data_IF_576960333222
#
_entry.id   IF_576960333222
#
_cell.length_a   1.000
_cell.length_b   1.000
_cell.length_c   1.000
_cell.angle_alpha   90.00
_cell.angle_beta   90.00
_cell.angle_gamma   90.00
#
_symmetry.space_group_name_H-M   'P 1'
#
loop_
_entity.id
_entity.type
_entity.pdbx_description
1 polymer ?
#
# COMPACT_ATOMS: atom_id res chain seq x y z
N UNK A 1 -35.46 -26.54 -5.01
CA UNK A 1 -35.21 -24.83 -4.87
C UNK A 1 -34.20 -24.24 -3.96
N UNK A 2 -34.10 -25.37 -2.91
CA UNK A 2 -32.90 -24.86 -2.26
C UNK A 2 -31.79 -24.63 -2.78
N UNK A 3 -31.48 -25.94 -2.80
CA UNK A 3 -30.14 -26.04 -4.02
C UNK A 3 -29.62 -24.86 -4.96
N UNK A 4 -30.57 -24.72 -5.40
CA UNK A 4 -30.34 -23.24 -6.15
C UNK A 4 -30.35 -22.24 -5.81
N UNK A 5 -30.88 -21.83 -4.61
CA UNK A 5 -31.16 -20.75 -3.39
C UNK A 5 -29.74 -21.00 -2.43
N UNK A 6 -29.16 -21.92 -2.19
CA UNK A 6 -27.44 -22.34 -1.52
C UNK A 6 -26.85 -21.88 -2.77
N UNK A 7 -25.98 -22.27 -3.69
CA UNK A 7 -25.30 -22.12 -4.50
C UNK A 7 -25.23 -20.30 -5.28
N UNK A 8 -26.71 -19.90 -5.09
CA UNK A 8 -26.69 -18.19 -5.45
C UNK A 8 -26.54 -17.35 -3.97
N UNK A 9 -26.35 -18.11 -2.96
CA UNK A 9 -25.55 -17.45 -1.82
C UNK A 9 -24.80 -17.49 -1.05
N UNK A 10 -24.37 -18.70 -1.86
CA UNK A 10 -22.79 -18.93 -1.91
C UNK A 10 -21.60 -18.07 -2.98
N UNK A 11 -22.33 -17.85 -4.25
CA UNK A 11 -21.43 -16.83 -5.50
C UNK A 11 -21.65 -15.48 -4.47
N UNK A 12 -22.57 -15.25 -3.81
CA UNK A 12 -22.95 -13.39 -3.64
C UNK A 12 -21.68 -12.97 -2.18
N UNK A 13 -21.37 -14.06 -1.48
CA UNK A 13 -20.56 -14.41 -0.29
C UNK A 13 -18.96 -13.89 -1.14
N UNK A 14 -18.71 -14.21 -1.97
CA UNK A 14 -17.23 -14.26 -3.09
C UNK A 14 -17.26 -13.04 -3.43
N UNK A 15 -17.91 -12.40 -4.30
CA UNK A 15 -17.90 -10.64 -4.51
C UNK A 15 -17.73 -9.36 -3.34
N UNK A 16 -17.84 -10.24 -2.34
CA UNK A 16 -18.16 -8.93 -1.44
C UNK A 16 -16.52 -9.13 -0.65
N UNK A 17 -15.51 -9.92 -1.17
CA UNK A 17 -14.22 -10.09 -0.29
C UNK A 17 -13.51 -9.38 -1.46
N UNK A 18 -13.56 -9.35 -2.67
CA UNK A 18 -12.68 -8.49 -3.76
C UNK A 18 -12.82 -7.00 -3.47
N UNK A 19 -14.25 -6.38 -3.38
CA UNK A 19 -14.02 -5.29 -2.84
C UNK A 19 -13.95 -4.80 -1.86
N UNK A 20 -13.91 -5.33 -1.13
CA UNK A 20 -13.35 -4.35 0.28
C UNK A 20 -11.52 -4.22 0.12
N UNK A 21 -11.25 -5.73 -0.67
CA UNK A 21 -9.68 -5.87 -1.00
C UNK A 21 -9.31 -4.55 -1.96
N UNK A 22 -10.13 -4.20 -2.77
CA UNK A 22 -9.51 -3.24 -3.44
C UNK A 22 -9.85 -1.64 -3.11
N UNK A 23 -11.07 -1.82 -1.87
CA UNK A 23 -10.92 -0.93 -1.47
C UNK A 23 -9.89 -0.56 -0.49
N UNK A 24 -9.36 -1.76 0.73
CA UNK A 24 -8.23 -1.59 1.53
C UNK A 24 -7.51 -1.34 0.32
N UNK A 25 -6.30 -0.22 0.93
CA UNK A 25 -5.10 0.06 0.21
C UNK A 25 -3.91 -0.36 1.43
N UNK A 26 -2.89 -0.99 1.06
CA UNK A 26 -2.06 -1.26 2.11
C UNK A 26 -0.77 -0.54 1.25
N UNK A 27 -0.14 0.21 2.14
CA UNK A 27 0.67 1.03 1.61
C UNK A 27 0.65 2.81 2.00
N UNK A 28 1.95 3.43 1.82
CA UNK A 28 1.67 4.45 2.68
C UNK A 28 2.33 5.96 1.66
N UNK A 29 1.71 7.05 2.03
CA UNK A 29 1.71 7.96 1.05
C UNK A 29 2.73 8.89 1.12
N UNK A 30 3.51 8.95 -0.34
CA UNK A 30 5.00 9.95 -0.15
C UNK A 30 4.69 11.43 0.65
N UNK A 31 3.27 11.89 0.89
CA UNK A 31 3.01 12.88 1.66
C UNK A 31 2.79 12.88 2.69
N UNK A 32 2.28 11.51 3.24
CA UNK A 32 2.45 11.46 4.67
C UNK A 32 3.78 11.04 5.37
N UNK A 33 4.91 10.67 4.83
CA UNK A 33 6.18 10.55 5.46
C UNK A 33 6.55 12.31 4.83
N UNK A 34 6.65 12.68 3.92
CA UNK A 34 7.14 14.42 3.56
C UNK A 34 6.54 14.47 5.28
N UNK A 35 5.79 14.47 6.02
CA UNK A 35 5.40 15.56 7.06
C UNK A 35 6.20 15.17 7.92
N UNK A 36 6.98 13.85 7.73
CA UNK A 36 7.63 12.87 9.77
C UNK A 36 8.45 14.11 9.81
N UNK A 37 9.14 14.56 10.91
CA UNK A 37 10.02 15.04 11.26
C UNK A 37 11.14 13.99 11.85
N UNK A 38 10.77 12.91 12.54
CA UNK A 38 11.83 11.96 13.45
C UNK A 38 11.69 10.79 13.18
N UNK A 39 12.68 9.72 13.07
CA UNK A 39 12.80 8.61 12.90
C UNK A 39 11.76 7.25 12.97
N UNK A 40 10.68 7.46 13.97
CA UNK A 40 9.53 6.68 14.65
C UNK A 40 8.64 7.24 13.90
N UNK A 41 8.21 8.44 13.49
CA UNK A 41 7.05 8.99 12.50
C UNK A 41 7.27 7.85 11.33
N UNK A 42 8.58 8.16 10.54
CA UNK A 42 8.38 7.40 9.22
C UNK A 42 8.27 5.61 9.73
N UNK A 43 8.75 5.15 10.80
CA UNK A 43 8.42 3.72 11.08
C UNK A 43 7.21 3.62 11.47
N UNK A 44 6.14 4.61 12.11
CA UNK A 44 5.10 4.59 12.27
C UNK A 44 3.85 4.56 11.28
N UNK A 45 5.00 5.09 10.35
CA UNK A 45 3.79 5.35 8.99
C UNK A 45 3.95 4.14 7.87
N UNK A 46 4.83 3.06 8.56
CA UNK A 46 4.99 1.85 7.50
C UNK A 46 6.45 1.76 6.52
N UNK A 47 7.23 2.81 7.15
CA UNK A 47 8.52 2.65 5.91
C UNK A 47 9.47 1.61 6.93
N UNK A 48 10.03 0.44 6.39
CA UNK A 48 11.48 0.31 6.44
C UNK A 48 12.18 0.11 6.37
N UNK A 49 13.27 0.77 7.64
CA UNK A 49 14.99 0.98 7.01
C UNK A 49 15.81 0.23 6.29
N UNK A 50 16.42 -0.06 5.28
CA UNK A 50 16.96 -1.12 4.85
C UNK A 50 18.58 -0.35 4.42
N UNK A 51 18.82 0.90 5.00
CA UNK A 51 20.20 1.25 5.47
C UNK A 51 20.89 2.31 5.58
N UNK A 52 21.59 2.18 6.82
CA UNK A 52 22.19 3.53 7.56
C UNK A 52 23.51 3.37 7.80
N UNK A 53 23.84 4.82 6.84
CA UNK A 53 24.99 5.97 7.22
C UNK A 53 25.25 6.65 8.30
N UNK A 54 26.22 5.75 9.04
CA UNK A 54 26.72 6.95 10.15
C UNK A 54 28.06 7.77 9.81
N UNK A 55 27.76 9.00 10.42
CA UNK A 55 28.50 10.09 10.27
C UNK A 55 29.48 10.40 11.27
N UNK A 56 30.40 11.10 10.73
CA UNK A 56 31.83 11.34 12.37
C UNK A 56 31.03 11.20 13.54
N UNK A 57 31.74 10.84 14.34
CA UNK A 57 31.25 10.32 16.02
C UNK A 57 30.57 9.76 16.46
N UNK A 58 30.04 8.49 14.91
CA UNK A 58 29.27 7.30 15.43
C UNK A 58 27.28 7.91 15.56
N UNK A 59 27.16 9.30 14.93
CA UNK A 59 25.67 9.55 14.87
C UNK A 59 25.25 8.89 13.42
N UNK A 60 24.11 9.28 13.44
CA UNK A 60 23.32 9.19 12.47
C UNK A 60 23.29 10.09 11.21
N UNK A 61 23.69 9.79 10.00
CA UNK A 61 24.18 11.42 9.25
C UNK A 61 23.08 11.28 8.19
N UNK A 62 22.57 9.42 7.56
CA UNK A 62 21.80 9.55 6.19
C UNK A 62 21.09 7.76 6.77
N UNK A 63 19.63 7.56 6.37
CA UNK A 63 19.46 6.54 6.54
C UNK A 63 18.49 6.38 5.38
N UNK A 64 18.16 4.54 4.20
CA UNK A 64 16.99 4.92 3.81
C UNK A 64 16.14 4.04 3.77
N UNK A 65 14.95 4.04 3.46
CA UNK A 65 14.05 3.30 4.31
C UNK A 65 13.16 3.03 2.68
N UNK A 66 12.50 1.90 2.85
CA UNK A 66 11.64 1.42 1.75
C UNK A 66 9.95 1.39 2.36
N UNK A 67 9.39 2.35 1.21
CA UNK A 67 7.88 2.01 1.81
C UNK A 67 7.17 1.45 0.29
N UNK A 68 5.98 1.12 0.52
CA UNK A 68 5.25 0.77 -0.75
C UNK A 68 3.67 1.99 -0.74
N UNK A 69 3.67 2.43 -2.08
CA UNK A 69 2.55 3.35 -2.75
C UNK A 69 1.46 2.92 -2.23
N UNK A 70 0.61 3.50 -1.70
CA UNK A 70 -0.99 3.00 -1.75
C UNK A 70 -1.80 2.33 -2.77
N UNK A 71 -2.10 1.24 -2.79
CA UNK A 71 -2.58 0.65 -3.68
C UNK A 71 -4.39 0.20 -3.48
N UNK A 72 -4.71 0.92 -2.31
CA UNK A 72 -6.53 0.94 -2.38
C UNK A 72 -7.49 2.28 -3.40
N UNK A 73 -8.13 2.12 -3.63
CA UNK A 73 -8.93 3.24 -4.49
C UNK A 73 -10.44 2.71 -4.09
N UNK A 74 -11.48 3.90 -3.63
CA UNK A 74 -13.03 3.72 -3.66
C UNK A 74 -13.53 3.23 -5.30
N UNK A 75 -12.92 4.02 -6.59
CA UNK A 75 -13.01 4.24 -7.52
C UNK A 75 -12.64 2.45 -8.00
N UNK A 76 -11.29 1.89 -7.77
CA UNK A 76 -11.33 0.71 -8.12
C UNK A 76 -12.51 -0.41 -7.51
N UNK A 77 -13.04 -0.27 -6.35
CA UNK A 77 -13.60 -0.86 -5.40
C UNK A 77 -15.35 -0.68 -6.21
N UNK A 78 -14.83 0.27 -6.80
CA UNK A 78 -16.63 0.56 -7.04
C UNK A 78 -16.69 0.00 -8.32
N UNK A 79 -15.88 0.04 -9.40
CA UNK A 79 -15.57 -0.35 -10.62
C UNK A 79 -15.32 -2.50 -10.38
N UNK A 80 -15.14 -2.61 -9.22
CA UNK A 80 -15.40 -4.40 -9.43
C UNK A 80 -16.47 -4.84 -8.77
N UNK A 81 -17.26 -3.95 -7.81
CA UNK A 81 -19.00 -4.08 -7.52
C UNK A 81 -19.55 -3.83 -8.89
N UNK A 82 -19.71 -3.17 -9.67
CA UNK A 82 -20.10 -2.78 -11.08
C UNK A 82 -20.10 -3.83 -12.09
N UNK A 83 -19.12 -4.32 -11.77
CA UNK A 83 -18.58 -5.41 -12.98
C UNK A 83 -18.82 -6.66 -12.94
N UNK A 84 -18.47 -7.29 -11.41
CA UNK A 84 -19.38 -8.53 -10.64
C UNK A 84 -20.65 -8.11 -11.32
N UNK A 85 -21.64 -7.58 -10.58
CA UNK A 85 -23.45 -7.53 -11.08
C UNK A 85 -23.24 -7.38 -12.29
N UNK A 86 -22.63 -6.64 -13.27
CA UNK A 86 -22.90 -7.10 -15.26
C UNK A 86 -22.64 -7.75 -15.58
N UNK A 87 -21.71 -8.56 -14.60
CA UNK A 87 -21.00 -10.03 -15.44
C UNK A 87 -21.50 -11.03 -14.21
N UNK A 88 -22.31 -10.95 -13.26
CA UNK A 88 -22.67 -12.12 -12.39
C UNK A 88 -22.10 -12.70 -11.73
N UNK A 89 -20.90 -11.98 -11.66
CA UNK A 89 -19.43 -12.36 -10.58
C UNK A 89 -18.08 -13.13 -11.86
N UNK A 90 -18.65 -12.97 -12.96
CA UNK A 90 -17.56 -13.09 -13.80
C UNK A 90 -16.36 -12.42 -13.97
N UNK A 91 -16.18 -11.31 -13.58
CA UNK A 91 -15.55 -10.36 -13.48
C UNK A 91 -14.36 -10.81 -12.51
N UNK A 92 -14.86 -11.33 -11.03
CA UNK A 92 -13.90 -11.85 -10.23
C UNK A 92 -13.33 -13.09 -10.52
N UNK A 93 -13.67 -13.81 -11.64
CA UNK A 93 -13.21 -15.43 -11.50
C UNK A 93 -11.94 -15.00 -12.97
N UNK A 94 -12.07 -14.03 -13.33
CA UNK A 94 -10.82 -13.58 -14.75
C UNK A 94 -10.14 -12.39 -14.36
N UNK A 95 -10.82 -11.20 -13.66
CA UNK A 95 -10.44 -10.03 -13.87
C UNK A 95 -9.35 -10.24 -12.45
N UNK A 96 -10.11 -10.41 -11.38
CA UNK A 96 -8.81 -10.48 -10.23
C UNK A 96 -7.62 -11.18 -9.91
N UNK A 97 -7.84 -12.16 -10.62
CA UNK A 97 -6.37 -12.84 -11.27
C UNK A 97 -5.44 -12.15 -12.01
N UNK A 98 -5.85 -11.28 -13.16
CA UNK A 98 -5.16 -10.20 -14.26
C UNK A 98 -4.69 -9.24 -13.74
N UNK A 99 -5.45 -8.49 -12.11
CA UNK A 99 -4.83 -7.54 -11.75
C UNK A 99 -3.91 -8.10 -10.71
N UNK A 100 -3.72 -9.11 -10.05
CA UNK A 100 -3.51 -9.62 -9.15
C UNK A 100 -1.74 -9.94 -9.94
N UNK A 101 -1.73 -10.61 -10.93
CA UNK A 101 -0.69 -10.52 -12.17
C UNK A 101 -0.17 -8.92 -12.79
N UNK A 102 -0.94 -7.88 -13.11
CA UNK A 102 -0.24 -7.05 -13.22
C UNK A 102 -0.22 -5.59 -12.08
N UNK A 103 -0.26 -6.35 -10.96
CA UNK A 103 -0.54 -5.24 -9.78
C UNK A 103 0.95 -5.32 -9.06
N UNK A 104 2.06 -5.05 -9.53
CA UNK A 104 3.38 -4.87 -9.16
C UNK A 104 3.35 -3.78 -7.96
N UNK A 105 3.34 -4.16 -7.24
CA UNK A 105 3.72 -3.25 -5.65
C UNK A 105 4.80 -2.28 -6.07
N UNK A 106 4.03 -0.98 -6.34
CA UNK A 106 5.71 0.01 -6.88
C UNK A 106 6.27 0.39 -5.39
N UNK A 107 7.23 -0.31 -4.90
CA UNK A 107 7.97 0.29 -3.76
C UNK A 107 8.56 1.57 -4.36
N UNK A 108 8.77 2.38 -3.78
CA UNK A 108 9.90 3.33 -3.49
C UNK A 108 10.68 3.62 -2.10
N UNK A 109 11.82 4.14 -2.38
CA UNK A 109 12.85 4.32 -1.44
C UNK A 109 12.83 5.91 -0.76
N UNK A 110 12.90 6.03 0.25
CA UNK A 110 13.14 7.40 1.05
C UNK A 110 14.26 7.45 1.61
N UNK A 111 15.22 8.61 0.99
CA UNK A 111 16.53 8.95 1.58
C UNK A 111 16.23 9.97 2.70
N UNK A 112 17.01 9.71 3.89
CA UNK A 112 16.67 10.53 5.18
C UNK A 112 18.26 11.24 5.14
N UNK A 113 18.38 12.35 5.66
CA UNK A 113 19.53 13.43 6.09
C UNK A 113 18.94 13.78 7.40
N UNK A 114 19.63 13.74 8.45
CA UNK A 114 19.77 13.94 9.35
C UNK A 114 20.22 14.76 9.98
N UNK A 115 20.00 16.12 10.81
CA UNK A 115 20.43 17.32 11.45
C UNK A 115 21.68 16.88 12.57
N UNK A 116 22.63 17.59 12.64
CA UNK A 116 23.82 17.84 13.30
C UNK A 116 23.33 17.08 14.86
N UNK A 117 22.67 16.79 15.27
CA UNK A 117 21.90 16.52 16.33
C UNK A 117 21.49 15.18 16.24
N UNK A 118 21.54 14.26 15.26
CA UNK A 118 21.27 13.20 14.75
C UNK A 118 19.96 12.70 14.85
N UNK A 119 19.16 13.58 15.40
CA UNK A 119 17.25 13.05 16.11
C UNK A 119 16.25 13.86 14.67
N UNK A 120 16.65 14.76 14.42
CA UNK A 120 15.55 15.65 13.28
C UNK A 120 15.95 15.39 12.02
N UNK A 121 15.14 14.91 11.25
CA UNK A 121 15.20 14.87 9.88
C UNK A 121 15.52 16.66 8.90
N UNK A 122 16.23 16.74 8.58
CA UNK A 122 16.40 18.27 7.68
C UNK A 122 16.52 18.01 6.57
N UNK A 123 16.61 17.17 5.85
CA UNK A 123 16.28 16.45 4.30
C UNK A 123 15.55 15.28 3.72
N UNK A 124 14.41 15.17 3.23
CA UNK A 124 14.19 13.89 2.77
C UNK A 124 13.97 13.99 1.03
N UNK A 125 14.12 12.19 0.67
CA UNK A 125 14.33 12.62 -1.13
C UNK A 125 13.67 11.29 -1.59
N UNK A 126 12.52 11.57 -2.01
CA UNK A 126 11.75 10.35 -2.64
C UNK A 126 12.17 9.75 -3.97
N UNK A 127 12.70 8.35 -4.05
CA UNK A 127 12.85 7.83 -5.44
C UNK A 127 11.68 6.71 -5.48
N UNK A 128 11.39 7.38 -6.38
CA UNK A 128 10.14 5.38 -7.47
C UNK A 128 11.03 4.99 -8.24
#
# INVERSE_FOLDING_TARGET
MIRKLLIILLSMSLTACSVVMAAKGNGVNPKDLGNCKNRSCLIAAGAIPIDHTKGKKGRLSSENFRATMPTGSAARAAMHGLLDVGTLGLWEVAGTPIEAVKGKKTGYVVAVKYDEDGSTIKHMSFHF
#
